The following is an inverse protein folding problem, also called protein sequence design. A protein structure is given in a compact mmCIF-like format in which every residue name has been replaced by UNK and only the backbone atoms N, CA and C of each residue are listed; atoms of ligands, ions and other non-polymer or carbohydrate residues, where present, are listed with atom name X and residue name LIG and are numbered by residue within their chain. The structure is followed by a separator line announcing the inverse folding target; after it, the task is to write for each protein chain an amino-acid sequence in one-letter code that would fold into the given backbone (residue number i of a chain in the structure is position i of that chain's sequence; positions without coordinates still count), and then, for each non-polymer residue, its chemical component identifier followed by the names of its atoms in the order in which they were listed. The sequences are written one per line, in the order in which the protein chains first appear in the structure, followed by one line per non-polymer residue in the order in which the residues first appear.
data_IF_104390229546
#
_entry.id   IF_104390229546
#
_cell.length_a   1.000
_cell.length_b   1.000
_cell.length_c   1.000
_cell.angle_alpha   90.00
_cell.angle_beta   90.00
_cell.angle_gamma   90.00
#
_symmetry.space_group_name_H-M   'P 1'
#
loop_
_entity.id
_entity.type
_entity.pdbx_description
1 polymer ?
#
# COMPACT_ATOMS: atom_id res chain seq x y z
N UNK A 1 -5.39 7.85 -1.00
CA UNK A 1 -5.95 9.07 -1.71
C UNK A 1 -6.66 9.72 -0.64
N UNK A 2 -6.23 10.36 0.88
CA UNK A 2 -6.55 11.21 1.48
C UNK A 2 -7.06 12.18 1.07
N UNK A 3 -8.07 12.84 1.78
CA UNK A 3 -8.84 13.68 1.16
C UNK A 3 -8.47 15.12 1.15
N UNK A 4 -7.70 15.14 2.46
CA UNK A 4 -6.33 16.40 2.77
C UNK A 4 -5.74 16.20 1.92
N UNK A 5 -5.26 15.16 1.01
CA UNK A 5 -4.15 16.09 0.15
C UNK A 5 -5.10 16.70 -1.30
N UNK A 6 -5.85 16.68 -1.49
CA UNK A 6 -6.87 17.40 -2.65
C UNK A 6 -7.13 19.04 -2.24
N UNK A 7 -6.94 19.47 -1.05
CA UNK A 7 -7.71 20.81 -0.54
C UNK A 7 -6.48 22.10 -0.89
N UNK A 8 -5.17 21.43 -1.34
CA UNK A 8 -3.95 21.92 -0.82
C UNK A 8 -3.13 22.36 -1.88
N UNK A 9 -2.18 23.47 -1.81
CA UNK A 9 -1.62 23.84 -3.52
C UNK A 9 -0.17 23.79 -2.51
N UNK A 10 1.00 23.94 -3.61
CA UNK A 10 2.12 24.35 -3.62
C UNK A 10 2.73 25.04 -2.51
N UNK A 11 1.68 26.25 -2.22
CA UNK A 11 1.75 27.31 -1.18
C UNK A 11 1.35 27.04 0.21
N UNK A 12 0.52 26.27 0.12
CA UNK A 12 0.31 25.55 1.71
C UNK A 12 -0.45 24.08 1.75
N UNK A 13 1.58 23.87 1.98
CA UNK A 13 1.63 22.00 1.61
C UNK A 13 1.29 21.41 3.11
N UNK A 14 -0.02 20.78 3.49
CA UNK A 14 -0.23 20.17 5.04
C UNK A 14 -0.07 18.69 4.62
N UNK A 15 1.43 18.33 5.38
CA UNK A 15 1.47 16.69 5.02
C UNK A 15 1.73 16.42 6.58
N UNK A 16 1.16 17.13 7.10
CA UNK A 16 1.39 17.06 9.08
C UNK A 16 0.87 15.52 9.30
N UNK A 17 0.10 15.23 9.04
CA UNK A 17 -0.44 13.82 9.55
C UNK A 17 -0.15 12.78 8.32
N UNK A 18 0.99 12.93 7.37
CA UNK A 18 1.54 11.69 6.91
C UNK A 18 2.83 11.08 7.44
N UNK A 19 3.10 9.73 7.26
CA UNK A 19 4.01 9.20 7.36
C UNK A 19 5.43 10.12 6.81
N UNK A 20 6.55 9.75 7.51
CA UNK A 20 8.23 9.76 6.85
C UNK A 20 8.84 8.86 6.05
N UNK A 21 9.49 9.47 5.43
CA UNK A 21 10.36 8.55 4.46
C UNK A 21 9.71 7.93 3.31
N UNK A 22 10.68 7.20 2.75
CA UNK A 22 10.16 6.36 1.10
C UNK A 22 9.09 5.43 1.45
N UNK A 23 8.72 5.24 2.45
CA UNK A 23 7.82 4.43 2.75
C UNK A 23 5.79 5.34 3.19
N UNK A 24 6.54 6.42 2.95
CA UNK A 24 5.20 7.20 2.81
C UNK A 24 4.19 6.46 1.72
N UNK A 25 3.10 6.99 2.00
CA UNK A 25 1.70 7.31 1.13
C UNK A 25 1.67 9.29 0.68
N UNK A 26 2.44 9.81 1.07
CA UNK A 26 2.20 10.74 0.18
C UNK A 26 3.22 11.20 -0.39
N UNK A 27 2.97 11.30 -1.42
CA UNK A 27 3.81 11.46 -2.98
C UNK A 27 5.01 12.77 -2.82
N UNK A 28 4.79 13.82 -2.40
CA UNK A 28 5.32 14.58 -1.70
C UNK A 28 6.47 14.38 -0.73
N UNK A 29 5.97 13.06 0.53
CA UNK A 29 7.03 12.87 1.70
C UNK A 29 8.19 11.84 0.87
N UNK A 30 7.53 11.41 0.21
CA UNK A 30 8.13 10.32 -0.73
C UNK A 30 9.45 10.81 -2.04
N UNK A 31 8.78 12.04 -2.50
CA UNK A 31 9.87 12.56 -3.70
C UNK A 31 11.13 13.40 -2.38
N UNK A 32 10.25 13.95 -1.17
CA UNK A 32 11.70 14.39 -0.22
C UNK A 32 12.63 13.37 0.51
N UNK A 33 12.26 12.25 0.42
CA UNK A 33 13.06 10.77 0.91
C UNK A 33 13.91 10.41 -0.06
N UNK A 34 13.34 10.42 -1.28
CA UNK A 34 14.17 10.31 -2.98
C UNK A 34 15.21 11.59 -3.36
N UNK A 35 14.99 12.60 -2.67
CA UNK A 35 15.46 13.82 -3.19
C UNK A 35 15.26 14.56 -4.37
N UNK A 36 13.87 14.31 -5.09
CA UNK A 36 13.32 14.75 -6.19
C UNK A 36 12.28 15.92 -5.72
N UNK A 37 12.65 16.37 -4.48
CA UNK A 37 11.51 17.44 -4.44
C UNK A 37 11.51 18.34 -5.00
N UNK A 38 12.54 19.11 -6.05
CA UNK A 38 12.91 20.02 -6.36
C UNK A 38 11.57 20.08 -7.90
N UNK A 39 11.33 18.74 -8.56
CA UNK A 39 10.62 18.61 -9.42
C UNK A 39 9.35 17.92 -9.02
N UNK A 40 9.12 18.22 -7.66
CA UNK A 40 7.71 18.16 -7.27
C UNK A 40 6.49 19.03 -7.39
N UNK A 41 5.57 18.78 -8.44
CA UNK A 41 4.49 19.50 -8.79
C UNK A 41 2.99 18.92 -7.75
N UNK A 42 2.55 19.75 -6.49
CA UNK A 42 1.07 19.26 -6.46
C UNK A 42 -0.25 19.53 -7.73
N UNK A 43 -0.84 18.43 -7.70
CA UNK A 43 -2.03 18.30 -8.16
C UNK A 43 -3.19 19.50 -7.84
N UNK A 44 -3.64 20.17 -8.98
CA UNK A 44 -4.54 21.21 -8.51
C UNK A 44 -5.12 21.27 -7.35
N UNK A 45 -5.54 21.53 -6.88
CA UNK A 45 -6.87 21.75 -6.17
C UNK A 45 -7.84 21.49 -6.24
N UNK A 46 -8.79 20.66 -5.46
CA UNK A 46 -10.26 21.13 -5.33
C UNK A 46 -10.72 22.18 -5.91
N UNK A 47 -11.53 22.27 -6.97
CA UNK A 47 -11.74 23.88 -7.41
C UNK A 47 -12.73 24.81 -6.38
N UNK A 48 -12.96 25.34 -6.46
CA UNK A 48 -13.33 26.32 -5.78
C UNK A 48 -14.98 26.17 -5.89
N UNK A 49 -15.58 26.47 -6.93
CA UNK A 49 -16.93 26.10 -7.79
C UNK A 49 -17.64 25.19 -7.07
N UNK A 50 -16.75 23.67 -7.17
CA UNK A 50 -16.89 22.79 -6.24
C UNK A 50 -17.18 22.89 -4.69
N UNK A 51 -16.20 23.44 -4.13
CA UNK A 51 -16.58 23.55 -2.67
C UNK A 51 -17.94 25.05 -2.36
N UNK A 52 -18.13 25.96 -3.42
CA UNK A 52 -19.25 26.37 -3.02
C UNK A 52 -20.24 25.95 -3.24
N UNK A 53 -21.00 24.43 -4.20
CA UNK A 53 -21.44 24.24 -4.59
C UNK A 53 -22.13 22.65 -3.37
N UNK A 54 -20.96 22.62 -2.59
CA UNK A 54 -20.45 21.42 -1.70
C UNK A 54 -21.46 22.78 -0.29
N UNK A 55 -21.01 24.10 -0.56
CA UNK A 55 -21.60 24.23 1.02
C UNK A 55 -23.31 24.98 0.75
N UNK A 56 -23.05 25.51 -0.49
CA UNK A 56 -24.82 25.12 -0.80
C UNK A 56 -25.57 24.57 -0.76
N UNK A 57 -25.24 23.52 -1.05
CA UNK A 57 -25.82 21.61 -0.66
C UNK A 57 -25.88 22.03 0.88
N UNK A 58 -25.44 22.29 1.26
CA UNK A 58 -25.26 22.25 3.00
C UNK A 58 -24.64 21.22 3.56
N UNK A 59 -23.93 20.47 2.75
CA UNK A 59 -22.30 19.65 2.72
C UNK A 59 -21.53 20.00 3.84
N UNK A 60 -21.55 19.89 5.06
CA UNK A 60 -20.28 20.38 5.74
C UNK A 60 -19.40 19.60 5.82
N UNK A 61 -18.08 19.48 5.35
CA UNK A 61 -17.30 18.78 6.03
C UNK A 61 -16.72 19.12 7.43
N UNK A 62 -17.33 18.09 8.59
CA UNK A 62 -17.08 18.27 9.55
C UNK A 62 -15.99 17.34 10.19
N UNK A 63 -15.70 17.02 11.19
CA UNK A 63 -14.42 16.34 11.78
C UNK A 63 -15.22 15.00 11.82
N UNK A 64 -15.74 14.68 11.58
CA UNK A 64 -16.41 13.11 10.80
C UNK A 64 -15.98 12.76 9.83
N UNK A 65 -15.95 13.19 8.95
CA UNK A 65 -15.33 13.11 7.74
C UNK A 65 -13.56 13.32 8.24
N UNK A 66 -12.74 13.76 8.73
CA UNK A 66 -11.84 13.82 9.22
C UNK A 66 -11.62 12.22 10.16
N UNK A 67 -12.09 11.85 10.86
CA UNK A 67 -12.03 10.61 11.71
C UNK A 67 -12.25 9.50 10.52
N UNK A 68 -13.14 9.89 9.71
CA UNK A 68 -13.26 8.75 8.33
C UNK A 68 -12.19 8.45 7.62
N UNK A 69 -11.66 9.37 7.39
CA UNK A 69 -10.22 9.57 6.34
C UNK A 69 -9.08 8.81 7.41
N UNK A 70 -9.01 9.79 8.19
CA UNK A 70 -7.92 8.61 9.12
C UNK A 70 -8.27 7.46 9.56
N UNK A 71 -9.46 6.65 9.67
CA UNK A 71 -9.72 5.59 9.77
C UNK A 71 -9.78 4.34 8.65
N UNK A 72 -9.84 5.01 7.10
CA UNK A 72 -9.17 4.65 6.16
C UNK A 72 -7.95 4.72 5.83
N UNK A 73 -6.88 5.62 6.26
CA UNK A 73 -5.48 5.50 6.28
C UNK A 73 -4.98 4.67 7.73
N UNK A 74 -5.56 4.87 8.16
CA UNK A 74 -5.39 3.40 9.37
C UNK A 74 -5.29 2.44 8.81
N UNK A 75 -6.51 1.68 8.04
CA UNK A 75 -6.93 0.56 7.93
C UNK A 75 -5.16 0.06 6.09
N UNK A 76 -5.25 1.05 5.06
CA UNK A 76 -4.00 1.17 4.50
C UNK A 76 -2.96 1.12 4.92
N UNK A 77 -2.53 1.32 6.22
CA UNK A 77 -1.26 1.14 6.88
C UNK A 77 -1.25 -0.43 7.11
N UNK A 78 -1.88 -1.01 8.00
CA UNK A 78 -2.56 -2.25 8.49
C UNK A 78 -1.97 -3.34 7.07
N UNK A 79 -3.17 -2.87 6.34
CA UNK A 79 -2.64 -4.14 4.93
C UNK A 79 -1.36 -3.64 4.51
N UNK A 80 -0.85 -2.73 4.32
CA UNK A 80 0.40 -2.31 3.82
C UNK A 80 1.66 -3.28 4.73
N UNK A 81 1.63 -2.95 6.22
CA UNK A 81 2.14 -4.06 6.79
C UNK A 81 1.91 -5.81 6.93
N UNK A 82 0.64 -6.24 6.81
CA UNK A 82 0.23 -7.32 6.61
C UNK A 82 0.92 -7.78 5.40
N UNK A 83 0.79 -7.15 3.88
CA UNK A 83 1.23 -7.90 2.44
C UNK A 83 3.29 -7.88 2.81
N UNK A 84 3.29 -6.78 3.75
CA UNK A 84 5.33 -6.98 3.48
C UNK A 84 5.50 -7.87 4.52
N UNK A 85 5.01 -8.33 5.12
CA UNK A 85 4.98 -9.89 6.07
C UNK A 85 5.49 -10.89 5.58
N UNK A 86 4.46 -11.21 4.39
CA UNK A 86 4.02 -12.02 3.26
C UNK A 86 5.14 -12.44 2.48
N UNK A 87 5.17 -11.25 1.83
CA UNK A 87 5.82 -10.90 0.30
C UNK A 87 7.50 -10.27 0.35
N UNK A 88 8.38 -10.17 1.66
CA UNK A 88 9.38 -10.64 2.21
C UNK A 88 10.25 -11.56 0.93
N UNK A 89 11.50 -10.85 0.69
CA UNK A 89 12.08 -11.83 -0.67
C UNK A 89 12.50 -13.24 0.28
N UNK A 90 12.60 -13.29 1.34
CA UNK A 90 12.68 -14.61 2.15
C UNK A 90 11.66 -15.36 2.19
N UNK A 91 10.25 -14.82 2.61
CA UNK A 91 9.05 -15.44 2.57
C UNK A 91 9.05 -16.28 1.46
N UNK A 92 8.92 -15.43 0.28
CA UNK A 92 8.63 -16.10 -1.38
C UNK A 92 9.86 -16.91 -1.67
N UNK A 93 10.90 -16.93 -1.07
CA UNK A 93 12.08 -18.06 -1.44
C UNK A 93 11.84 -19.27 -0.82
N UNK A 94 11.22 -19.21 0.61
CA UNK A 94 10.95 -20.19 1.59
C UNK A 94 9.45 -20.86 0.77
N UNK A 95 8.51 -19.85 0.62
CA UNK A 95 7.82 -21.19 -0.24
C UNK A 95 7.81 -21.64 -1.74
N UNK A 96 8.69 -21.49 -2.36
CA UNK A 96 9.18 -21.72 -3.30
C UNK A 96 10.28 -22.81 -3.17
N UNK A 97 11.55 -23.39 -1.97
CA UNK A 97 11.97 -24.06 -1.47
C UNK A 97 11.13 -25.17 -0.88
N UNK A 98 9.97 -25.03 -0.08
CA UNK A 98 9.25 -25.66 0.24
C UNK A 98 8.25 -26.24 -0.69
N UNK A 99 7.88 -26.02 -1.81
CA UNK A 99 7.13 -26.51 -3.10
C UNK A 99 7.92 -27.71 -3.87
N UNK A 100 9.37 -27.12 -4.26
CA UNK A 100 10.19 -28.01 -4.47
C UNK A 100 10.45 -29.05 -3.74
N UNK A 101 10.77 -28.75 -2.42
CA UNK A 101 11.06 -29.56 -1.40
C UNK A 101 9.73 -31.16 -1.31
N UNK A 102 8.67 -30.62 -1.67
CA UNK A 102 7.41 -31.20 -1.62
C UNK A 102 7.41 -32.19 -3.03
N UNK A 103 7.70 -31.43 -4.16
CA UNK A 103 7.77 -32.10 -5.37
C UNK A 103 8.90 -33.52 -4.92
N UNK A 104 10.05 -32.58 -5.06
CA UNK A 104 10.85 -34.12 -4.59
C UNK A 104 10.67 -35.36 -3.89
N UNK A 105 9.97 -34.84 -2.77
CA UNK A 105 9.51 -35.89 -1.61
C UNK A 105 8.41 -36.67 -2.85
N UNK A 106 7.57 -35.96 -3.69
CA UNK A 106 6.54 -37.03 -3.73
C UNK A 106 7.12 -37.57 -4.83
N UNK A 107 8.10 -37.53 -5.98
CA UNK A 107 8.68 -37.98 -6.79
C UNK A 107 9.42 -38.99 -6.47
N UNK A 108 10.28 -39.18 -5.15
CA UNK A 108 11.04 -39.93 -4.00
C UNK A 108 9.82 -41.08 -4.21
N UNK A 109 8.83 -40.73 -3.55
CA UNK A 109 7.81 -41.90 -3.05
C UNK A 109 7.50 -42.84 -4.11
N UNK A 110 6.90 -41.81 -5.23
CA UNK A 110 6.44 -42.41 -6.38
C UNK A 110 7.51 -43.36 -7.03
N UNK A 111 8.65 -42.89 -7.13
CA UNK A 111 9.66 -43.79 -7.57
C UNK A 111 10.26 -44.97 -6.30
N UNK A 112 10.07 -45.33 -5.46
CA UNK A 112 10.02 -46.01 -4.55
C UNK A 112 8.88 -47.28 -4.12
N UNK A 113 7.49 -46.55 -4.78
CA UNK A 113 6.14 -46.96 -4.97
C UNK A 113 6.12 -47.86 -6.28
N UNK A 114 6.52 -47.15 -7.35
CA UNK A 114 6.34 -47.73 -8.86
C UNK A 114 8.10 -48.13 -9.23
N UNK A 115 8.96 -48.34 -8.77
CA UNK A 115 9.87 -48.63 -9.33
C UNK A 115 10.25 -49.90 -9.55
N UNK A 116 11.02 -50.56 -10.38
CA UNK A 116 11.44 -51.61 -11.39
C UNK A 116 11.92 -52.87 -10.27
N UNK A 117 11.13 -53.31 -10.16
CA UNK A 117 10.83 -54.74 -9.65
C UNK A 117 9.83 -55.28 -8.51
N UNK A 118 8.73 -54.98 -7.92
CA UNK A 118 7.25 -54.60 -7.84
C UNK A 118 6.41 -55.15 -9.06
N UNK A 119 6.43 -56.59 -9.51
CA UNK A 119 5.76 -57.56 -10.26
C UNK A 119 6.71 -58.52 -9.78
N UNK A 120 5.07 -59.58 -8.84
CA UNK A 120 5.90 -60.98 -8.71
C UNK A 120 5.52 -61.53 -10.05
#
# INVERSE_FOLDING_TARGET
MGFYHKVKTDENPHHSYCPVGSKSWCKWRKSGAEGTLENFEHPSALDDELLKIMDVMGIKIGPQAEQLARKCDARRAYKADRQSTSDSREARTARKKAKSEEAEEYERIEGILYGSGIAD
#
